data_IF_949284214989
#
_entry.id   IF_949284214989
#
_cell.length_a   1.000
_cell.length_b   1.000
_cell.length_c   1.000
_cell.angle_alpha   90.00
_cell.angle_beta   90.00
_cell.angle_gamma   90.00
#
_symmetry.space_group_name_H-M   'P 1'
#
loop_
_entity.id
_entity.type
_entity.pdbx_description
1 polymer ?
#
# COMPACT_ATOMS: atom_id res chain seq x y z
N UNK A 1 -71.85 -1.18 24.35
CA UNK A 1 -70.52 -1.20 23.43
C UNK A 1 -69.51 -0.04 23.51
N UNK A 2 -68.31 0.14 24.29
CA UNK A 2 -67.49 1.56 24.31
C UNK A 2 -66.54 1.32 22.78
N UNK A 3 -66.70 1.79 21.60
CA UNK A 3 -65.55 1.59 20.47
C UNK A 3 -64.63 2.27 21.13
N UNK A 4 -63.59 1.51 21.54
CA UNK A 4 -62.10 1.65 21.95
C UNK A 4 -61.46 2.83 20.66
N UNK A 5 -61.51 3.34 20.25
CA UNK A 5 -60.76 4.05 19.32
C UNK A 5 -59.42 4.19 19.80
N UNK A 6 -58.54 3.30 19.11
CA UNK A 6 -57.13 3.16 19.18
C UNK A 6 -56.69 4.06 18.15
N UNK A 7 -56.10 5.45 18.52
CA UNK A 7 -55.41 6.77 18.25
C UNK A 7 -54.36 6.18 18.08
N UNK A 8 -53.69 4.71 17.70
CA UNK A 8 -52.33 4.98 17.53
C UNK A 8 -52.10 5.60 16.02
N UNK A 9 -51.69 6.03 16.09
CA UNK A 9 -50.42 7.16 14.96
C UNK A 9 -49.80 5.75 14.34
N UNK A 10 -50.22 5.54 13.04
CA UNK A 10 -49.28 4.68 12.53
C UNK A 10 -47.73 4.69 12.19
N UNK A 11 -47.28 3.84 12.87
CA UNK A 11 -45.53 4.41 13.02
C UNK A 11 -44.87 4.30 11.99
N UNK A 12 -46.01 3.66 10.72
CA UNK A 12 -45.49 3.51 9.26
C UNK A 12 -45.90 4.81 8.51
N UNK A 13 -46.93 5.52 8.71
CA UNK A 13 -46.92 6.65 7.96
C UNK A 13 -46.41 7.43 8.07
N UNK A 14 -45.30 7.58 7.28
CA UNK A 14 -43.77 8.63 6.99
C UNK A 14 -44.26 10.23 7.11
N UNK A 15 -44.24 11.32 7.49
CA UNK A 15 -44.04 12.71 7.06
C UNK A 15 -43.43 12.64 5.80
N UNK A 16 -44.04 13.38 4.85
CA UNK A 16 -43.83 13.27 3.30
C UNK A 16 -42.78 14.83 3.33
N UNK A 17 -41.37 15.02 4.00
CA UNK A 17 -40.41 16.13 3.90
C UNK A 17 -39.66 16.20 2.26
N UNK A 18 -40.30 17.37 2.79
CA UNK A 18 -39.98 18.08 1.09
C UNK A 18 -38.25 17.79 0.43
N UNK A 19 -37.61 17.72 1.77
CA UNK A 19 -36.14 18.08 1.82
C UNK A 19 -35.36 16.99 2.89
N UNK A 20 -34.43 16.00 2.72
CA UNK A 20 -33.67 15.33 3.37
C UNK A 20 -33.53 16.06 4.69
N UNK A 21 -32.94 17.31 4.62
CA UNK A 21 -32.36 18.24 5.56
C UNK A 21 -33.80 18.21 6.70
N UNK A 22 -35.22 18.65 6.21
CA UNK A 22 -36.38 18.58 7.62
C UNK A 22 -36.71 17.39 7.81
N UNK A 23 -35.56 15.97 8.09
CA UNK A 23 -35.47 15.21 8.95
C UNK A 23 -34.69 14.89 9.43
N UNK A 24 -33.43 15.78 9.56
CA UNK A 24 -32.48 15.60 10.18
C UNK A 24 -32.81 16.85 11.37
N UNK A 25 -32.13 16.13 12.82
CA UNK A 25 -32.23 17.56 13.99
C UNK A 25 -30.80 19.07 13.44
N UNK A 26 -31.57 20.08 13.62
CA UNK A 26 -31.03 21.02 13.37
C UNK A 26 -29.14 21.26 13.72
N UNK A 27 -29.01 20.13 14.67
CA UNK A 27 -27.72 20.15 15.89
C UNK A 27 -27.23 18.81 15.47
N UNK A 28 -27.49 17.81 14.26
CA UNK A 28 -27.17 16.94 13.37
C UNK A 28 -25.57 17.07 13.04
N UNK A 29 -24.64 16.02 13.50
CA UNK A 29 -23.40 16.31 12.99
C UNK A 29 -22.56 16.41 11.69
N UNK A 30 -24.05 15.55 10.64
CA UNK A 30 -23.74 15.85 9.11
C UNK A 30 -24.27 17.22 8.37
N UNK A 31 -24.83 18.13 9.37
CA UNK A 31 -25.09 19.33 9.06
C UNK A 31 -23.42 20.03 8.82
N UNK A 32 -23.32 20.26 10.09
CA UNK A 32 -21.58 20.96 10.40
C UNK A 32 -20.43 20.35 9.52
N UNK A 33 -20.89 19.03 9.39
CA UNK A 33 -19.70 18.22 8.42
C UNK A 33 -19.85 18.91 7.17
N UNK A 34 -21.21 18.61 6.34
CA UNK A 34 -21.57 19.13 4.93
C UNK A 34 -20.88 20.43 5.01
N UNK A 35 -20.93 21.46 5.99
CA UNK A 35 -21.40 22.96 5.80
C UNK A 35 -19.35 23.49 6.18
N UNK A 36 -18.56 22.51 6.92
CA UNK A 36 -17.42 22.70 6.85
C UNK A 36 -16.39 22.43 5.90
N UNK A 37 -17.03 21.03 5.43
CA UNK A 37 -16.31 20.12 4.02
C UNK A 37 -17.10 21.07 2.49
N UNK A 38 -17.99 21.51 2.89
CA UNK A 38 -18.75 22.25 1.75
C UNK A 38 -17.89 23.97 1.67
N UNK A 39 -17.55 24.45 2.54
CA UNK A 39 -16.53 25.51 2.53
C UNK A 39 -14.88 25.14 1.83
N UNK A 40 -14.56 24.16 1.50
CA UNK A 40 -13.27 23.47 0.79
C UNK A 40 -13.49 23.91 -0.89
N UNK A 41 -12.76 24.41 -1.02
CA UNK A 41 -12.81 23.89 -3.01
C UNK A 41 -12.26 22.62 -2.98
N UNK A 42 -13.42 21.76 -2.60
CA UNK A 42 -12.78 20.52 -3.31
C UNK A 42 -12.61 19.37 -4.86
N UNK A 43 -13.48 20.71 -5.82
CA UNK A 43 -13.44 20.54 -7.06
C UNK A 43 -12.26 20.45 -8.08
N UNK A 44 -11.17 21.75 -7.80
CA UNK A 44 -9.93 21.47 -8.16
C UNK A 44 -9.00 19.78 -7.95
N UNK A 45 -9.39 19.27 -7.32
CA UNK A 45 -8.90 18.20 -6.79
C UNK A 45 -9.84 16.81 -7.36
N UNK A 46 -10.89 17.39 -7.75
CA UNK A 46 -11.60 16.07 -8.76
C UNK A 46 -12.16 16.66 -10.41
N UNK A 47 -11.12 17.83 -10.88
CA UNK A 47 -11.74 18.04 -12.60
C UNK A 47 -10.97 17.00 -13.43
N UNK A 48 -9.98 16.27 -13.08
CA UNK A 48 -9.70 15.00 -13.95
C UNK A 48 -10.49 14.10 -13.94
N UNK A 49 -11.36 13.91 -13.85
CA UNK A 49 -12.10 12.81 -13.96
C UNK A 49 -13.02 12.91 -14.96
N UNK A 50 -12.56 11.81 -16.14
CA UNK A 50 -13.07 12.23 -17.59
C UNK A 50 -14.90 12.54 -17.13
N UNK A 51 -15.72 13.13 -17.97
CA UNK A 51 -17.20 13.23 -18.20
C UNK A 51 -17.33 12.14 -19.40
N UNK A 52 -18.01 11.23 -18.95
CA UNK A 52 -18.51 10.08 -20.15
C UNK A 52 -20.29 10.89 -20.76
N UNK A 53 -20.08 10.87 -22.06
CA UNK A 53 -20.88 11.45 -22.57
C UNK A 53 -22.12 10.16 -23.10
N UNK A 54 -21.75 9.14 -22.97
CA UNK A 54 -22.77 8.04 -23.26
C UNK A 54 -22.57 6.70 -21.67
N UNK A 55 -23.94 5.99 -21.02
CA UNK A 55 -23.99 5.11 -21.07
C UNK A 55 -24.75 5.56 -18.82
N UNK A 56 -24.37 5.06 -18.19
CA UNK A 56 -24.93 5.68 -16.67
C UNK A 56 -24.30 6.95 -15.97
N UNK A 57 -24.71 8.30 -15.77
CA UNK A 57 -24.07 9.23 -15.35
C UNK A 57 -23.08 8.59 -13.97
N UNK A 58 -21.94 9.79 -14.10
CA UNK A 58 -21.05 8.92 -12.34
C UNK A 58 -21.84 10.06 -11.13
N UNK A 59 -21.54 9.35 -10.43
CA UNK A 59 -21.44 10.13 -8.49
C UNK A 59 -21.01 11.27 -9.15
N UNK A 60 -21.26 12.00 -8.09
CA UNK A 60 -21.19 13.32 -8.21
C UNK A 60 -19.54 13.27 -6.98
N UNK A 61 -18.79 13.23 -7.19
CA UNK A 61 -16.91 12.71 -7.26
C UNK A 61 -17.09 13.88 -5.17
N UNK A 62 -17.69 15.03 -5.45
CA UNK A 62 -17.75 15.45 -3.88
C UNK A 62 -18.79 14.77 -2.73
N UNK A 63 -19.64 14.65 -3.47
CA UNK A 63 -20.40 13.99 -2.53
C UNK A 63 -20.00 12.73 -2.17
N UNK A 64 -19.52 11.75 -2.89
CA UNK A 64 -18.71 10.20 -2.90
C UNK A 64 -17.66 10.58 -2.00
N UNK A 65 -16.71 11.62 -1.79
CA UNK A 65 -15.92 11.70 -0.71
C UNK A 65 -16.41 12.08 0.69
N UNK A 66 -17.42 13.56 0.64
CA UNK A 66 -18.25 13.66 2.03
C UNK A 66 -18.31 12.48 2.68
N UNK A 67 -18.96 11.34 1.94
CA UNK A 67 -20.01 10.03 2.20
C UNK A 67 -18.77 9.21 2.76
N UNK A 68 -17.36 9.23 2.07
CA UNK A 68 -16.47 8.39 2.42
C UNK A 68 -15.74 8.99 3.63
N UNK A 69 -15.49 10.37 3.80
CA UNK A 69 -15.04 11.05 5.16
C UNK A 69 -15.77 11.32 5.65
N UNK A 70 -17.09 11.18 5.90
CA UNK A 70 -18.69 10.90 7.53
C UNK A 70 -18.50 9.27 7.78
N UNK A 71 -18.20 8.37 6.90
CA UNK A 71 -18.34 7.02 7.22
C UNK A 71 -17.43 7.08 7.98
N UNK A 72 -16.19 7.25 7.38
CA UNK A 72 -14.77 7.13 8.66
C UNK A 72 -14.70 7.73 10.26
N UNK A 73 -14.96 8.98 9.95
CA UNK A 73 -15.62 9.67 11.11
C UNK A 73 -16.53 9.13 12.12
N UNK A 74 -17.33 8.47 11.75
CA UNK A 74 -18.88 7.72 12.46
C UNK A 74 -18.46 6.62 12.71
N UNK A 75 -17.49 5.91 12.37
CA UNK A 75 -17.85 4.56 12.58
C UNK A 75 -16.39 4.12 12.65
N UNK A 76 -14.99 4.85 12.87
CA UNK A 76 -13.68 4.65 12.99
C UNK A 76 -13.33 3.87 11.58
N UNK A 77 -13.13 2.53 11.13
CA UNK A 77 -12.91 1.62 10.27
C UNK A 77 -14.52 1.64 9.46
N UNK A 78 -14.74 2.07 8.03
CA UNK A 78 -15.98 1.76 7.47
C UNK A 78 -15.37 0.93 6.29
N UNK A 79 -16.00 -0.35 6.41
CA UNK A 79 -16.16 -1.07 5.02
C UNK A 79 -16.67 -0.94 3.96
N UNK A 80 -16.25 -0.98 2.70
CA UNK A 80 -16.97 -0.40 1.40
C UNK A 80 -18.59 -0.89 1.41
N UNK A 81 -18.44 -2.00 1.82
CA UNK A 81 -20.06 -2.91 1.55
C UNK A 81 -20.83 -1.94 2.97
N UNK A 82 -20.25 -1.42 3.82
CA UNK A 82 -20.71 -0.49 4.89
C UNK A 82 -21.24 0.92 4.65
N UNK A 83 -20.48 1.32 3.56
CA UNK A 83 -20.53 2.68 2.89
C UNK A 83 -21.71 2.33 2.20
N UNK A 84 -22.01 1.18 1.36
CA UNK A 84 -23.33 1.01 0.11
C UNK A 84 -24.59 1.06 1.55
N UNK A 85 -24.58 0.08 2.31
CA UNK A 85 -25.65 -0.16 2.99
C UNK A 85 -26.20 1.41 3.91
N UNK A 86 -25.09 2.04 4.30
CA UNK A 86 -25.54 3.40 5.02
C UNK A 86 -26.14 4.36 3.84
N UNK A 87 -25.93 4.43 2.72
CA UNK A 87 -26.32 5.28 1.70
C UNK A 87 -28.01 4.43 1.16
N UNK A 88 -28.13 3.00 1.49
CA UNK A 88 -29.39 2.96 1.65
C UNK A 88 -30.38 2.84 2.82
N UNK A 89 -30.04 3.18 4.04
CA UNK A 89 -30.89 3.26 5.31
C UNK A 89 -30.55 4.31 5.77
N UNK A 90 -29.55 4.90 6.27
CA UNK A 90 -29.68 5.82 7.01
C UNK A 90 -29.58 7.46 6.60
N UNK A 91 -30.08 8.22 6.93
CA UNK A 91 -30.86 9.31 6.57
C UNK A 91 -30.02 10.56 6.04
N UNK A 92 -28.36 10.17 7.02
CA UNK A 92 -27.17 11.16 6.96
C UNK A 92 -26.60 10.82 5.60
N UNK A 93 -26.13 9.50 5.49
CA UNK A 93 -26.04 9.43 4.27
C UNK A 93 -26.55 9.39 2.83
N UNK A 94 -27.72 9.19 2.87
CA UNK A 94 -28.69 9.52 1.73
C UNK A 94 -28.84 11.35 1.40
N UNK A 95 -28.48 11.95 2.44
CA UNK A 95 -28.43 13.10 2.36
C UNK A 95 -27.12 13.72 1.65
N UNK A 96 -26.04 13.46 2.15
CA UNK A 96 -24.96 13.79 1.68
C UNK A 96 -24.57 13.32 0.15
N UNK A 97 -25.13 12.26 -0.09
CA UNK A 97 -25.21 11.67 -1.53
C UNK A 97 -26.17 11.60 -2.63
N UNK A 98 -27.31 12.86 -1.93
CA UNK A 98 -28.47 13.29 -2.49
C UNK A 98 -29.19 11.88 -3.30
N UNK A 99 -30.14 11.41 -2.50
CA UNK A 99 -30.71 9.97 -2.40
C UNK A 99 -29.79 8.96 -3.26
N UNK A 100 -28.53 9.10 -3.27
CA UNK A 100 -27.70 8.18 -4.89
C UNK A 100 -27.17 7.15 -3.64
N UNK A 101 -27.37 5.40 -4.54
CA UNK A 101 -26.65 4.86 -3.62
C UNK A 101 -25.46 4.12 -4.37
N UNK A 102 -24.07 4.47 -4.93
CA UNK A 102 -23.68 3.47 -5.05
C UNK A 102 -23.17 2.64 -4.66
N UNK A 103 -22.58 1.15 -5.60
CA UNK A 103 -22.29 0.00 -4.95
C UNK A 103 -20.81 -0.17 -4.32
N UNK A 104 -20.42 -1.08 -3.24
CA UNK A 104 -19.41 -0.78 -2.49
C UNK A 104 -18.02 -0.67 -3.68
N UNK A 105 -18.61 -1.44 -5.27
CA UNK A 105 -17.26 -1.28 -6.02
C UNK A 105 -16.53 0.00 -6.70
N UNK A 106 -17.89 0.95 -6.81
CA UNK A 106 -17.64 1.95 -7.06
C UNK A 106 -16.85 3.01 -6.23
N UNK A 107 -17.15 2.87 -4.90
CA UNK A 107 -16.46 3.67 -3.79
C UNK A 107 -15.12 2.84 -3.82
N UNK A 108 -14.84 1.51 -3.77
CA UNK A 108 -13.55 0.96 -4.19
C UNK A 108 -13.19 1.89 -5.64
N UNK A 109 -13.36 1.33 -6.62
CA UNK A 109 -12.94 2.47 -7.61
C UNK A 109 -12.33 3.72 -7.20
N UNK A 110 -13.53 4.62 -6.75
CA UNK A 110 -13.25 6.36 -5.97
C UNK A 110 -12.10 6.47 -5.22
N UNK A 111 -11.72 4.90 -4.50
CA UNK A 111 -10.67 5.29 -3.30
C UNK A 111 -9.32 4.88 -3.74
N UNK A 112 -9.24 4.09 -4.47
CA UNK A 112 -8.50 3.46 -5.02
C UNK A 112 -7.73 4.25 -6.49
N UNK A 113 -8.52 4.22 -7.11
CA UNK A 113 -8.13 4.89 -8.39
C UNK A 113 -8.35 6.04 -8.24
N UNK A 114 -9.29 7.43 -7.76
CA UNK A 114 -9.32 8.55 -8.49
C UNK A 114 -8.62 9.48 -6.53
N UNK A 115 -8.71 9.08 -5.69
CA UNK A 115 -8.01 9.79 -4.20
C UNK A 115 -7.21 9.32 -4.05
N UNK A 116 -6.42 8.41 -4.36
CA UNK A 116 -5.29 7.82 -4.11
C UNK A 116 -4.02 8.77 -4.01
N UNK A 117 -3.71 9.32 -4.88
CA UNK A 117 -2.55 10.15 -4.99
C UNK A 117 -3.12 11.93 -4.88
N UNK A 118 -4.34 12.03 -4.31
CA UNK A 118 -4.94 13.20 -4.23
C UNK A 118 -5.15 13.50 -2.36
N UNK A 119 -5.21 12.46 -1.82
CA UNK A 119 -5.91 12.29 -0.60
C UNK A 119 -5.08 13.15 0.37
N UNK A 120 -3.79 13.31 0.24
CA UNK A 120 -2.96 14.15 0.87
C UNK A 120 -2.95 15.42 1.17
N UNK A 121 -3.30 15.81 -0.26
CA UNK A 121 -3.44 17.18 -0.41
C UNK A 121 -5.41 17.52 0.05
N UNK A 122 -5.91 16.94 -0.17
CA UNK A 122 -7.58 17.40 0.11
C UNK A 122 -7.11 17.14 1.59
N UNK A 123 -6.30 16.26 2.66
CA UNK A 123 -6.35 16.34 4.29
C UNK A 123 -6.12 17.35 4.77
N UNK A 124 -4.60 17.81 3.98
CA UNK A 124 -4.12 18.80 4.23
C UNK A 124 -4.69 20.67 4.14
N UNK A 125 -5.95 20.86 3.23
CA UNK A 125 -6.53 21.55 3.00
C UNK A 125 -7.80 21.66 3.82
N UNK A 126 -8.67 20.22 4.24
CA UNK A 126 -9.33 20.51 5.63
C UNK A 126 -8.77 21.18 7.28
N UNK A 127 -7.61 20.07 7.09
CA UNK A 127 -6.53 21.10 8.43
C UNK A 127 -6.56 22.02 8.35
N UNK A 128 -5.86 22.90 7.11
CA UNK A 128 -5.88 24.09 7.07
C UNK A 128 -7.13 24.97 7.79
N UNK A 129 -8.16 24.17 7.42
CA UNK A 129 -9.59 24.62 6.99
C UNK A 129 -9.94 25.17 8.39
N UNK A 130 -9.71 24.09 9.43
CA UNK A 130 -10.24 23.19 10.30
C UNK A 130 -8.97 24.98 11.57
N UNK A 131 -8.10 24.85 11.25
CA UNK A 131 -7.48 25.20 11.86
C UNK A 131 -7.45 26.57 12.08
N UNK A 132 -8.45 26.86 11.11
CA UNK A 132 -8.11 28.66 11.02
C UNK A 132 -10.08 29.18 11.45
N UNK A 133 -10.56 28.27 11.34
CA UNK A 133 -12.10 27.83 11.91
C UNK A 133 -12.36 28.44 13.39
N UNK A 134 -11.43 27.25 13.79
CA UNK A 134 -11.21 27.14 15.60
C UNK A 134 -9.78 27.64 15.99
N UNK A 135 -9.32 28.70 15.52
CA UNK A 135 -8.03 29.28 16.25
C UNK A 135 -7.06 28.61 16.73
N UNK A 136 -7.15 27.33 16.15
CA UNK A 136 -5.99 26.13 16.77
C UNK A 136 -4.92 26.37 17.28
N UNK A 137 -4.45 26.55 18.67
CA UNK A 137 -2.73 26.91 18.98
C UNK A 137 -1.68 25.82 18.68
N UNK A 138 -0.92 26.15 17.41
CA UNK A 138 0.04 25.13 16.62
C UNK A 138 1.60 25.37 17.42
N UNK A 139 1.49 26.58 18.95
CA UNK A 139 2.82 26.41 19.87
C UNK A 139 3.05 25.00 20.24
N UNK A 140 2.17 24.31 20.53
CA UNK A 140 2.03 22.49 21.44
C UNK A 140 1.76 22.23 20.10
N UNK A 141 2.57 20.65 19.84
CA UNK A 141 2.30 19.56 19.15
C UNK A 141 2.34 18.01 20.12
N UNK A 142 1.27 17.30 20.33
CA UNK A 142 1.45 16.04 20.86
C UNK A 142 1.44 15.02 19.61
N UNK A 143 2.75 14.17 19.45
CA UNK A 143 2.92 13.38 18.41
C UNK A 143 2.66 12.18 19.55
N UNK A 144 1.83 11.18 18.78
CA UNK A 144 1.97 9.31 19.47
C UNK A 144 2.09 9.10 18.18
N UNK A 145 2.65 7.28 18.17
CA UNK A 145 2.84 6.56 17.22
C UNK A 145 2.04 5.60 17.54
N UNK A 146 0.79 5.04 16.93
CA UNK A 146 0.00 3.71 16.78
C UNK A 146 0.42 3.12 15.74
N UNK A 147 0.83 1.66 16.22
CA UNK A 147 0.92 0.62 15.42
C UNK A 147 -0.38 -0.38 14.74
N UNK A 148 -0.03 -0.14 13.51
CA UNK A 148 -1.36 -1.01 12.48
C UNK A 148 -1.21 -2.16 12.32
N UNK A 149 -1.51 -3.41 12.14
CA UNK A 149 -1.45 -4.60 11.64
C UNK A 149 -1.21 -4.11 10.00
N UNK A 150 -0.63 -4.81 9.26
CA UNK A 150 -0.65 -4.98 7.97
C UNK A 150 -1.44 -6.16 7.36
N UNK A 151 -2.62 -6.05 6.30
CA UNK A 151 -3.59 -7.19 5.77
C UNK A 151 -1.99 -7.64 4.99
N UNK A 152 -0.96 -8.26 5.48
CA UNK A 152 0.39 -8.84 4.76
C UNK A 152 0.76 -10.35 5.39
N UNK A 153 1.23 -11.48 4.57
CA UNK A 153 1.71 -12.71 5.06
C UNK A 153 2.81 -12.25 5.85
N UNK A 154 2.42 -13.32 7.60
CA UNK A 154 3.45 -13.05 8.50
C UNK A 154 4.58 -13.52 8.53
N UNK A 155 4.73 -14.81 7.96
CA UNK A 155 5.41 -15.38 7.39
C UNK A 155 6.82 -15.31 5.94
N UNK A 156 6.23 -14.39 5.49
CA UNK A 156 7.07 -14.06 4.06
C UNK A 156 7.82 -12.62 4.39
N UNK A 157 8.82 -12.48 5.25
CA UNK A 157 9.82 -11.93 5.65
C UNK A 157 10.80 -11.08 5.02
N UNK A 158 11.71 -10.36 5.09
CA UNK A 158 12.88 -10.50 4.60
C UNK A 158 13.60 -9.24 5.60
N UNK A 159 14.89 -9.59 6.53
CA UNK A 159 15.47 -9.13 6.88
C UNK A 159 16.82 -8.45 6.39
N UNK A 160 16.87 -7.16 6.42
CA UNK A 160 17.87 -6.50 5.93
C UNK A 160 19.43 -7.20 6.44
N UNK A 161 19.78 -7.24 7.46
CA UNK A 161 20.98 -7.86 8.18
C UNK A 161 21.18 -8.98 7.44
N UNK A 162 20.38 -9.57 7.35
CA UNK A 162 20.11 -11.55 7.02
C UNK A 162 20.95 -11.19 5.21
N UNK A 163 20.01 -10.42 4.85
CA UNK A 163 20.09 -10.41 3.23
C UNK A 163 21.93 -9.92 2.85
N UNK A 164 22.56 -8.86 3.60
CA UNK A 164 23.52 -7.97 3.48
C UNK A 164 24.32 -9.10 3.81
N UNK A 165 24.19 -10.31 5.11
CA UNK A 165 25.23 -11.29 5.14
C UNK A 165 24.74 -12.29 4.32
N UNK A 166 23.83 -12.45 4.28
CA UNK A 166 24.05 -13.72 2.58
C UNK A 166 24.48 -12.85 1.18
N UNK A 167 24.93 -11.55 0.69
CA UNK A 167 25.16 -10.78 -0.04
C UNK A 167 27.08 -10.97 -0.02
N UNK A 168 27.93 -10.86 1.50
CA UNK A 168 28.82 -11.26 1.53
C UNK A 168 28.77 -12.33 1.53
N UNK A 169 28.82 -13.65 1.56
CA UNK A 169 28.67 -15.11 1.44
C UNK A 169 28.86 -15.57 0.36
N UNK A 170 27.94 -14.34 -0.62
CA UNK A 170 27.43 -14.66 -2.04
C UNK A 170 29.14 -13.93 -2.86
N UNK A 171 29.55 -12.77 -2.44
CA UNK A 171 30.84 -12.38 -2.71
C UNK A 171 32.18 -13.54 -2.70
N UNK A 172 32.07 -14.06 -1.75
CA UNK A 172 33.05 -14.88 -1.32
C UNK A 172 32.75 -16.33 -2.04
N UNK A 173 31.95 -16.60 -2.31
CA UNK A 173 31.84 -17.75 -3.65
C UNK A 173 31.97 -17.41 -5.25
N UNK A 174 31.61 -15.51 -5.76
CA UNK A 174 32.18 -15.18 -6.78
C UNK A 174 33.40 -15.25 -6.50
N UNK A 175 34.55 -15.22 -5.88
CA UNK A 175 35.86 -15.07 -5.46
C UNK A 175 36.54 -16.56 -5.73
N UNK A 176 35.94 -17.75 -5.48
CA UNK A 176 36.02 -18.82 -5.04
C UNK A 176 35.96 -18.96 -6.97
N UNK A 177 35.16 -18.86 -6.94
CA UNK A 177 34.81 -19.52 -8.33
C UNK A 177 35.34 -18.62 -9.67
N UNK A 178 35.82 -17.92 -9.36
CA UNK A 178 37.07 -16.68 -10.33
C UNK A 178 38.14 -17.52 -10.41
N UNK A 179 38.30 -17.91 -9.38
CA UNK A 179 39.91 -18.45 -9.03
C UNK A 179 39.66 -19.66 -9.75
N UNK A 180 38.94 -20.77 -9.70
CA UNK A 180 38.89 -21.72 -10.63
C UNK A 180 38.75 -21.57 -11.83
N UNK A 181 37.78 -20.69 -12.28
CA UNK A 181 37.52 -20.37 -13.73
C UNK A 181 39.53 -19.59 -14.48
N UNK A 182 40.22 -18.59 -13.63
CA UNK A 182 41.31 -18.31 -14.13
C UNK A 182 42.27 -19.64 -14.28
N UNK A 183 42.13 -20.60 -13.16
CA UNK A 183 43.34 -21.57 -13.04
C UNK A 183 42.61 -22.87 -14.54
N UNK A 184 41.43 -22.52 -14.73
CA UNK A 184 41.40 -23.40 -16.22
C UNK A 184 41.53 -22.56 -17.34
N UNK A 185 41.69 -21.05 -17.51
CA UNK A 185 41.57 -20.20 -18.37
C UNK A 185 43.11 -19.86 -18.94
N UNK A 186 44.41 -20.55 -17.53
CA UNK A 186 45.53 -20.13 -17.59
C UNK A 186 46.38 -20.34 -19.03
N UNK A 187 45.99 -20.59 -19.77
CA UNK A 187 46.90 -21.63 -21.38
C UNK A 187 46.33 -19.65 -21.92
N UNK A 188 44.86 -19.42 -21.94
CA UNK A 188 44.70 -18.23 -22.72
C UNK A 188 45.30 -16.87 -22.49
N UNK A 189 46.01 -16.75 -21.52
CA UNK A 189 46.26 -15.59 -21.13
C UNK A 189 45.83 -14.32 -20.49
N UNK A 190 44.45 -14.78 -20.59
CA UNK A 190 43.87 -13.87 -20.03
C UNK A 190 43.41 -14.16 -18.51
N UNK A 191 42.90 -12.75 -17.48
CA UNK A 191 43.11 -13.12 -16.28
C UNK A 191 41.70 -12.16 -15.88
N UNK A 192 41.09 -13.08 -15.05
CA UNK A 192 39.80 -12.23 -14.62
C UNK A 192 40.43 -11.88 -12.88
N UNK A 193 39.84 -10.24 -13.09
CA UNK A 193 40.26 -9.50 -11.83
C UNK A 193 39.33 -10.06 -10.96
N UNK A 194 39.90 -10.67 -9.76
CA UNK A 194 38.74 -10.95 -8.18
C UNK A 194 39.09 -9.73 -7.35
N UNK A 195 37.39 -9.09 -7.39
CA UNK A 195 37.13 -7.91 -6.24
C UNK A 195 36.64 -8.33 -4.70
N UNK A 196 36.52 -7.24 -3.77
CA UNK A 196 35.92 -7.28 -2.67
C UNK A 196 34.51 -7.33 -2.37
N UNK A 197 33.95 -6.73 -3.97
CA UNK A 197 32.77 -6.32 -3.99
C UNK A 197 32.30 -6.74 -5.13
N UNK A 198 31.08 -7.26 -5.37
CA UNK A 198 30.84 -7.40 -6.80
C UNK A 198 29.39 -6.58 -7.44
N UNK A 199 29.37 -5.96 -8.14
CA UNK A 199 28.12 -5.55 -9.19
C UNK A 199 27.52 -6.65 -10.25
N UNK A 200 26.28 -6.54 -10.34
CA UNK A 200 25.80 -7.78 -11.49
C UNK A 200 26.33 -7.42 -12.87
N UNK A 201 26.44 -6.29 -13.38
CA UNK A 201 27.23 -5.61 -14.25
C UNK A 201 28.49 -6.37 -14.86
N UNK A 202 29.85 -6.24 -13.58
CA UNK A 202 30.52 -7.42 -13.77
C UNK A 202 30.89 -8.81 -14.34
N UNK A 203 29.55 -9.17 -13.48
CA UNK A 203 29.29 -10.42 -13.48
C UNK A 203 29.03 -11.23 -15.04
N UNK A 204 28.14 -10.11 -15.45
CA UNK A 204 27.72 -10.35 -17.48
C UNK A 204 28.81 -10.20 -18.10
N UNK A 205 29.78 -8.83 -17.50
CA UNK A 205 30.78 -8.59 -18.68
C UNK A 205 31.58 -10.22 -18.67
N UNK A 206 31.85 -10.92 -17.53
CA UNK A 206 32.53 -12.21 -17.21
C UNK A 206 32.34 -12.88 -17.73
N UNK A 207 30.87 -13.08 -18.36
CA UNK A 207 29.97 -14.01 -18.45
C UNK A 207 30.01 -14.14 -19.94
N UNK A 208 30.04 -12.95 -20.60
CA UNK A 208 30.30 -12.45 -22.07
C UNK A 208 31.71 -12.84 -22.48
N UNK A 209 32.66 -12.46 -21.74
CA UNK A 209 34.00 -12.92 -22.02
C UNK A 209 34.10 -14.08 -22.01
N UNK A 210 33.87 -15.31 -21.19
CA UNK A 210 33.84 -16.44 -21.02
C UNK A 210 33.07 -17.24 -22.30
N UNK A 211 31.79 -16.76 -23.06
CA UNK A 211 31.25 -17.58 -23.93
C UNK A 211 31.91 -17.35 -25.41
N UNK A 212 32.53 -15.87 -25.49
CA UNK A 212 33.66 -15.76 -26.69
C UNK A 212 34.91 -16.83 -26.23
N UNK A 213 35.44 -16.75 -25.25
CA UNK A 213 36.64 -17.17 -25.00
C UNK A 213 36.50 -19.24 -25.50
N UNK A 214 35.44 -19.56 -24.65
CA UNK A 214 34.92 -20.82 -24.79
C UNK A 214 34.31 -21.39 -25.57
N UNK A 215 34.13 -20.27 -26.78
CA UNK A 215 33.04 -20.43 -28.07
C UNK A 215 31.84 -21.63 -27.75
N UNK A 216 31.00 -20.85 -26.49
CA UNK A 216 29.85 -21.34 -25.92
C UNK A 216 29.02 -21.49 -26.54
N UNK A 217 28.09 -22.27 -27.32
CA UNK A 217 27.17 -22.49 -27.27
C UNK A 217 25.58 -22.97 -26.38
N UNK A 218 24.86 -21.95 -26.03
CA UNK A 218 23.83 -22.08 -25.02
C UNK A 218 22.81 -22.92 -25.96
N UNK A 219 22.46 -23.21 -26.75
CA UNK A 219 21.89 -24.48 -27.01
C UNK A 219 22.10 -25.86 -27.29
N UNK A 220 23.19 -25.71 -27.43
CA UNK A 220 24.08 -27.41 -26.71
C UNK A 220 24.09 -28.04 -25.55
N UNK A 221 23.61 -26.93 -24.39
CA UNK A 221 23.65 -27.05 -23.30
C UNK A 221 22.65 -28.03 -22.68
N UNK A 222 23.21 -29.26 -21.56
CA UNK A 222 22.38 -29.86 -21.11
C UNK A 222 21.91 -29.97 -20.13
N UNK A 223 20.72 -29.80 -19.95
CA UNK A 223 19.98 -30.21 -18.72
C UNK A 223 19.34 -32.02 -18.20
N UNK A 224 18.81 -31.79 -16.98
CA UNK A 224 18.30 -32.81 -16.50
C UNK A 224 19.47 -33.57 -15.35
N UNK A 225 18.09 -34.63 -14.88
CA UNK A 225 19.40 -35.31 -14.08
C UNK A 225 20.08 -36.61 -14.66
N UNK A 226 20.93 -37.06 -14.28
CA UNK A 226 21.63 -38.36 -15.23
C UNK A 226 22.49 -37.75 -16.01
N UNK A 227 22.63 -36.12 -16.35
CA UNK A 227 23.07 -36.12 -17.78
C UNK A 227 24.56 -35.51 -17.19
N UNK A 228 25.78 -35.88 -17.53
CA UNK A 228 27.08 -35.01 -17.56
C UNK A 228 27.27 -33.10 -18.05
N UNK A 229 27.17 -32.60 -17.47
CA UNK A 229 28.10 -31.42 -17.87
C UNK A 229 29.18 -31.12 -18.19
N UNK A 230 29.59 -30.32 -19.08
CA UNK A 230 30.91 -29.81 -19.08
C UNK A 230 31.20 -28.68 -17.84
N UNK A 231 32.60 -28.54 -17.90
CA UNK A 231 32.95 -27.35 -16.72
C UNK A 231 32.58 -26.21 -17.12
N UNK A 232 32.86 -26.07 -18.21
CA UNK A 232 32.41 -24.57 -18.93
C UNK A 232 30.81 -24.35 -18.92
N UNK A 233 30.05 -25.06 -19.30
CA UNK A 233 28.75 -25.26 -18.80
C UNK A 233 28.20 -24.95 -17.31
N UNK A 234 28.85 -25.83 -16.41
CA UNK A 234 28.60 -25.18 -15.07
C UNK A 234 29.13 -23.73 -14.46
N UNK A 235 30.42 -23.54 -14.81
CA UNK A 235 31.11 -22.01 -14.85
C UNK A 235 30.02 -20.73 -15.26
N UNK A 236 29.24 -21.03 -15.96
CA UNK A 236 28.62 -20.23 -16.77
C UNK A 236 27.05 -20.16 -15.66
N UNK A 237 26.14 -21.07 -15.52
CA UNK A 237 25.58 -21.68 -14.70
C UNK A 237 25.68 -20.76 -13.31
N UNK A 238 26.57 -21.01 -12.73
CA UNK A 238 27.02 -20.93 -11.83
C UNK A 238 27.11 -19.18 -11.40
N UNK A 239 27.73 -18.41 -12.26
CA UNK A 239 28.32 -17.14 -12.58
C UNK A 239 26.51 -16.36 -12.99
N UNK A 240 25.81 -16.92 -13.81
CA UNK A 240 24.47 -16.82 -13.97
C UNK A 240 23.32 -16.38 -12.68
N UNK A 241 23.61 -17.67 -12.04
CA UNK A 241 22.87 -17.66 -10.81
C UNK A 241 23.33 -16.82 -9.71
N UNK A 242 24.66 -16.80 -9.62
CA UNK A 242 25.32 -15.77 -8.93
C UNK A 242 24.65 -14.16 -8.92
N UNK A 243 24.48 -13.73 -10.45
CA UNK A 243 24.41 -12.61 -10.60
C UNK A 243 22.67 -12.17 -10.49
N UNK A 244 21.94 -13.30 -10.95
CA UNK A 244 20.36 -13.13 -10.44
C UNK A 244 20.46 -12.82 -8.83
N UNK A 245 21.41 -13.67 -7.81
CA UNK A 245 21.03 -13.69 -6.65
C UNK A 245 21.49 -12.35 -6.11
N UNK A 246 22.76 -12.04 -6.64
CA UNK A 246 23.07 -10.57 -6.08
C UNK A 246 22.04 -9.59 -7.21
N UNK A 247 21.64 -9.43 -7.70
CA UNK A 247 20.53 -8.15 -8.23
C UNK A 247 19.27 -8.57 -6.95
N UNK A 248 19.01 -9.60 -6.79
CA UNK A 248 17.96 -9.82 -5.99
C UNK A 248 18.20 -9.36 -4.28
N UNK A 249 19.79 -9.32 -4.09
CA UNK A 249 19.83 -9.05 -2.61
C UNK A 249 20.16 -7.95 -2.91
N UNK A 250 20.17 -6.75 -3.73
CA UNK A 250 20.43 -5.59 -4.00
C UNK A 250 19.19 -4.97 -3.79
N UNK A 251 17.83 -5.57 -4.61
CA UNK A 251 16.70 -5.04 -4.80
C UNK A 251 16.03 -5.28 -3.24
N UNK A 252 16.34 -6.02 -2.44
CA UNK A 252 15.60 -6.77 -1.27
C UNK A 252 15.65 -5.01 0.10
N UNK A 253 17.84 -5.20 -0.40
CA UNK A 253 18.17 -4.14 0.38
C UNK A 253 17.55 -2.79 0.04
N UNK A 254 17.47 -2.14 -1.26
CA UNK A 254 16.81 -1.14 -1.51
C UNK A 254 15.64 -0.61 -1.55
N UNK A 255 14.61 -1.85 -1.36
CA UNK A 255 12.90 -2.20 -0.55
C UNK A 255 13.18 -1.27 0.87
N UNK A 256 14.04 -2.00 1.55
CA UNK A 256 13.90 -2.12 3.09
C UNK A 256 15.09 -0.63 3.32
N UNK A 257 15.25 -0.05 2.46
CA UNK A 257 15.76 1.51 2.28
C UNK A 257 16.88 1.74 3.99
N UNK A 258 17.13 3.07 4.18
CA UNK A 258 18.32 3.61 5.41
C UNK A 258 17.40 2.99 6.29
N UNK A 259 16.13 3.64 6.77
CA UNK A 259 15.44 3.65 8.30
C UNK A 259 14.81 1.96 8.42
N UNK A 260 14.56 1.40 7.29
CA UNK A 260 14.26 -0.15 8.07
C UNK A 260 14.89 -1.22 7.86
N UNK A 261 14.67 -1.90 8.96
CA UNK A 261 15.59 -3.63 9.53
C UNK A 261 14.51 -5.00 8.08
N UNK A 262 13.39 -4.71 8.10
CA UNK A 262 13.05 -5.49 7.97
C UNK A 262 11.52 -5.10 6.18
N UNK A 263 10.94 -5.94 6.03
CA UNK A 263 9.71 -5.90 5.00
C UNK A 263 8.93 -6.89 4.96
N UNK A 264 7.94 -7.25 4.35
CA UNK A 264 6.37 -8.42 4.16
C UNK A 264 6.86 -8.43 2.15
N UNK A 265 6.93 -9.12 1.90
CA UNK A 265 7.00 -9.94 0.33
C UNK A 265 5.76 -9.55 0.14
N UNK A 266 4.82 -9.44 0.90
CA UNK A 266 2.99 -9.50 -0.31
C UNK A 266 2.88 -8.24 0.07
N UNK A 267 3.52 -7.17 1.08
CA UNK A 267 3.11 -5.93 1.36
C UNK A 267 4.69 -5.24 1.74
N UNK A 268 5.65 -4.50 0.85
CA UNK A 268 6.56 -4.17 0.83
C UNK A 268 7.22 -2.48 1.74
N UNK A 269 5.63 -2.45 2.24
CA UNK A 269 5.69 -0.86 2.72
C UNK A 269 5.21 -1.06 4.42
N UNK A 270 4.70 -2.47 4.93
CA UNK A 270 4.83 -2.81 5.99
C UNK A 270 6.55 -3.35 6.26
N UNK A 271 6.44 -3.26 8.16
CA UNK A 271 7.94 -3.50 8.64
C UNK A 271 7.13 -4.50 9.70
N UNK A 272 8.12 -5.42 9.91
CA UNK A 272 8.18 -6.44 10.96
C UNK A 272 8.25 -5.98 12.20
N UNK A 273 7.10 -5.61 13.31
CA UNK A 273 7.56 -4.79 14.66
C UNK A 273 6.67 -5.64 15.90
N UNK A 274 6.77 -5.62 16.74
CA UNK A 274 5.37 -5.98 17.81
C UNK A 274 4.50 -4.80 17.82
N UNK A 275 3.20 -5.62 18.26
CA UNK A 275 2.54 -5.09 18.15
C UNK A 275 2.14 -4.94 19.86
N UNK A 276 1.26 -3.99 20.52
CA UNK A 276 1.15 -4.43 22.27
C UNK A 276 -0.08 -4.80 22.41
N UNK A 277 -1.48 -4.73 21.47
CA UNK A 277 -2.45 -5.76 21.67
C UNK A 277 -2.31 -7.05 20.37
N UNK A 278 -1.27 -7.94 20.73
CA UNK A 278 -1.27 -9.47 20.10
C UNK A 278 -2.27 -10.14 20.51
N UNK A 279 -3.45 -10.38 19.54
CA UNK A 279 -4.72 -10.95 20.38
C UNK A 279 -4.40 -12.61 20.60
N UNK A 280 -2.94 -12.99 20.22
CA UNK A 280 -2.22 -14.65 20.85
C UNK A 280 -1.76 -14.48 21.77
N UNK A 281 -1.36 -13.13 22.68
CA UNK A 281 -0.85 -12.63 23.60
C UNK A 281 0.83 -12.93 23.69
N UNK A 282 1.43 -13.58 22.64
CA UNK A 282 2.80 -14.47 22.50
C UNK A 282 4.12 -13.96 22.20
N UNK A 283 4.02 -12.11 21.91
CA UNK A 283 4.69 -11.10 21.72
C UNK A 283 5.49 -11.09 20.33
N UNK A 284 4.45 -11.99 19.48
CA UNK A 284 4.75 -11.85 17.59
C UNK A 284 5.17 -10.76 17.21
N UNK A 285 6.21 -11.15 16.58
CA UNK A 285 6.35 -9.89 15.08
C UNK A 285 5.22 -9.89 14.29
N UNK A 286 4.54 -9.23 13.88
CA UNK A 286 3.85 -8.95 12.79
C UNK A 286 4.35 -8.12 11.79
N UNK A 287 3.93 -7.94 10.37
CA UNK A 287 4.17 -6.80 9.55
C UNK A 287 2.87 -5.52 9.42
N UNK A 288 3.59 -4.73 9.98
CA UNK A 288 2.63 -3.63 10.60
C UNK A 288 3.36 -1.98 10.04
N UNK A 289 2.41 -0.86 10.43
CA UNK A 289 2.41 0.30 9.79
C UNK A 289 2.75 1.00 11.11
N UNK A 290 3.80 2.19 11.25
CA UNK A 290 4.02 3.06 12.60
C UNK A 290 3.18 4.46 11.99
N UNK A 291 2.16 4.02 12.42
CA UNK A 291 1.28 5.82 11.70
C UNK A 291 1.58 6.70 13.41
N UNK A 292 2.24 7.70 12.75
CA UNK A 292 2.46 8.92 13.83
C UNK A 292 1.14 10.27 13.41
N UNK A 293 0.74 10.06 14.85
CA UNK A 293 -0.27 11.44 14.90
C UNK A 293 0.01 12.19 15.61
N UNK A 294 -0.16 13.89 15.01
CA UNK A 294 0.33 14.93 15.74
C UNK A 294 -0.99 15.67 16.30
N UNK A 295 -1.04 15.89 17.63
CA UNK A 295 -2.37 16.44 17.99
C UNK A 295 -2.17 17.73 18.66
N UNK A 296 -2.84 18.82 17.84
CA UNK A 296 -2.31 19.95 18.80
C UNK A 296 -3.37 20.61 19.90
N UNK A 297 -3.01 21.15 21.06
CA UNK A 297 -3.86 21.69 22.11
C UNK A 297 -4.68 22.67 21.69
N UNK A 298 -6.19 22.53 22.21
CA UNK A 298 -7.38 23.29 21.91
C UNK A 298 -7.19 24.87 22.87
#
# INVERSE_FOLDING_TARGET
MKTLHNNYCNSKQGYLPLFLSDCLDLLDPVLTFDRLIGGIDLNKYLTDIPEYTTGRRRYNPVNMLKTVLFGFMTSGYCSLRKLEDNCKVNIRFMYLMDHRTPSYRTFGYFINEILQDKIENIFNDINHTIFNEEHVDLQHLYIDGSKFEANANKYTWVWKKATEKFRYKLYEKITAEIEEINAEIAWSGVQITTNTEYVPDYLNEIVEQLVLLWELDTSTFVYGSGKRKSKEQRHYEHLTTFCQKLQEYIQKIEICGPNRNSYSKTDNSATFMRIKTDYMGNDQILPAYNVQIGVADE
#
